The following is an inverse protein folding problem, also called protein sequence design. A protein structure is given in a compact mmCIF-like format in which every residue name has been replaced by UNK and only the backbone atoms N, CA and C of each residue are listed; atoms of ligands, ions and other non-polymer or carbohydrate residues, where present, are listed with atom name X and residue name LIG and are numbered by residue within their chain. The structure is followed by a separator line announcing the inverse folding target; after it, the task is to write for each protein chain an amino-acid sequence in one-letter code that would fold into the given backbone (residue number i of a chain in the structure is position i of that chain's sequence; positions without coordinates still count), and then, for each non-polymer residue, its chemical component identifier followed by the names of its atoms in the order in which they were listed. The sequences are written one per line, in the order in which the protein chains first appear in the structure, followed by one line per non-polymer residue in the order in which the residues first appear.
data_IF_018312773887
#
_entry.id   IF_018312773887
#
_cell.length_a   1.000
_cell.length_b   1.000
_cell.length_c   1.000
_cell.angle_alpha   90.00
_cell.angle_beta   90.00
_cell.angle_gamma   90.00
#
_symmetry.space_group_name_H-M   'P 1'
#
loop_
_entity.id
_entity.type
_entity.pdbx_description
1 polymer ?
#
# COMPACT_ATOMS: atom_id res chain seq x y z
N UNK A 1 4.95 62.87 -15.34
CA UNK A 1 5.12 61.87 -14.32
C UNK A 1 3.19 61.98 -14.16
N UNK A 2 2.53 62.60 -13.85
CA UNK A 2 1.24 62.68 -13.39
C UNK A 2 0.20 61.61 -14.27
N UNK A 3 0.12 61.79 -15.85
CA UNK A 3 -0.69 60.81 -16.01
C UNK A 3 -0.51 59.69 -16.61
N UNK A 4 0.78 59.13 -15.77
CA UNK A 4 1.38 57.65 -15.89
C UNK A 4 0.50 57.20 -14.81
N UNK A 5 0.69 57.49 -13.82
CA UNK A 5 -0.04 56.85 -12.54
C UNK A 5 -1.50 56.62 -12.85
N UNK A 6 -2.25 58.28 -13.06
CA UNK A 6 -3.86 58.25 -13.25
C UNK A 6 -3.84 56.58 -14.16
N UNK A 7 -3.58 56.56 -15.46
CA UNK A 7 -3.76 55.01 -16.31
C UNK A 7 -3.16 54.04 -15.20
N UNK A 8 -2.62 53.42 -14.37
CA UNK A 8 -2.37 52.97 -13.67
C UNK A 8 -2.91 52.31 -12.53
N UNK A 9 -3.73 53.55 -12.32
CA UNK A 9 -4.89 53.27 -11.01
C UNK A 9 -5.96 53.02 -11.61
N UNK A 10 -6.74 53.20 -12.94
CA UNK A 10 -7.18 53.18 -13.61
C UNK A 10 -7.63 51.60 -13.78
N UNK A 11 -6.47 51.35 -14.54
CA UNK A 11 -6.08 49.90 -14.90
C UNK A 11 -6.42 49.14 -14.01
N UNK A 12 -5.78 49.22 -12.16
CA UNK A 12 -6.14 48.39 -10.89
C UNK A 12 -7.78 48.20 -10.71
N UNK A 13 -8.48 49.46 -10.83
CA UNK A 13 -9.68 49.56 -10.68
C UNK A 13 -10.50 48.66 -11.58
N UNK A 14 -10.14 48.51 -12.45
CA UNK A 14 -10.62 47.06 -13.82
C UNK A 14 -10.78 46.18 -13.22
N UNK A 15 -9.57 45.53 -12.96
CA UNK A 15 -9.26 44.74 -12.85
C UNK A 15 -9.81 43.85 -11.28
N UNK A 16 -10.36 44.61 -10.35
CA UNK A 16 -10.94 44.70 -9.36
C UNK A 16 -12.48 44.54 -9.57
N UNK A 17 -13.21 44.93 -10.56
CA UNK A 17 -14.57 44.84 -10.73
C UNK A 17 -14.66 43.53 -11.23
N UNK A 18 -14.04 43.14 -11.84
CA UNK A 18 -13.80 41.71 -12.52
C UNK A 18 -14.03 40.36 -12.06
N UNK A 19 -13.79 40.81 -10.62
CA UNK A 19 -14.13 39.40 -10.09
C UNK A 19 -15.20 39.23 -8.82
N UNK A 20 -16.22 39.80 -8.88
CA UNK A 20 -17.78 39.92 -8.36
C UNK A 20 -18.91 39.54 -9.10
N UNK A 21 -18.83 38.48 -10.17
CA UNK A 21 -19.59 37.19 -10.20
C UNK A 21 -19.87 36.89 -8.78
N UNK A 22 -20.97 37.76 -8.02
CA UNK A 22 -21.78 36.89 -7.13
C UNK A 22 -22.78 35.34 -7.94
N UNK A 23 -22.04 34.71 -6.98
CA UNK A 23 -22.94 33.14 -7.70
C UNK A 23 -24.48 33.75 -6.80
N UNK A 24 -25.82 34.05 -7.74
CA UNK A 24 -26.88 34.46 -6.88
C UNK A 24 -27.39 33.06 -6.77
N UNK A 25 -27.30 32.70 -5.42
CA UNK A 25 -27.82 31.80 -5.19
C UNK A 25 -29.43 32.13 -5.54
N UNK A 26 -30.00 31.01 -6.41
CA UNK A 26 -31.50 30.62 -6.42
C UNK A 26 -32.22 31.01 -5.20
N UNK A 27 -32.91 31.75 -5.28
CA UNK A 27 -33.87 32.28 -4.12
C UNK A 27 -34.91 31.11 -3.90
N UNK A 28 -35.09 30.50 -5.45
CA UNK A 28 -36.23 29.47 -5.46
C UNK A 28 -35.49 28.18 -5.22
N UNK A 29 -35.22 27.45 -3.90
CA UNK A 29 -34.82 26.60 -3.77
C UNK A 29 -36.60 26.17 -3.21
N UNK A 30 -37.60 25.65 -3.71
CA UNK A 30 -38.60 25.53 -3.93
C UNK A 30 -39.12 24.64 -2.40
N UNK A 31 -39.35 25.08 -1.17
CA UNK A 31 -39.59 24.04 -0.10
C UNK A 31 -40.72 22.93 -0.53
N UNK A 32 -41.13 22.90 -0.87
CA UNK A 32 -42.15 21.97 -1.68
C UNK A 32 -42.09 20.71 -2.19
N UNK A 33 -40.37 20.57 -2.83
CA UNK A 33 -39.16 19.14 -2.59
C UNK A 33 -38.91 18.43 -1.63
N UNK A 34 -38.78 19.05 -0.43
CA UNK A 34 -38.26 18.60 0.92
C UNK A 34 -38.68 17.09 1.29
N UNK A 35 -39.65 16.38 0.15
CA UNK A 35 -40.27 15.36 0.72
C UNK A 35 -39.32 13.79 -0.14
N UNK A 36 -38.79 14.47 -1.18
CA UNK A 36 -37.79 13.12 -1.84
C UNK A 36 -36.50 13.17 -1.81
N UNK A 37 -35.43 14.16 -0.62
CA UNK A 37 -34.02 13.85 -0.63
C UNK A 37 -33.92 14.66 0.33
N UNK A 38 -33.81 13.86 1.43
CA UNK A 38 -33.32 14.40 3.20
C UNK A 38 -32.18 14.85 2.75
N UNK A 39 -31.47 16.18 3.44
CA UNK A 39 -30.25 16.18 3.91
C UNK A 39 -29.46 15.50 4.47
N UNK A 40 -29.02 14.16 3.65
CA UNK A 40 -28.48 13.12 4.28
C UNK A 40 -27.97 11.56 3.75
N UNK A 41 -29.05 11.82 1.97
CA UNK A 41 -29.08 10.45 1.56
C UNK A 41 -28.50 10.48 0.49
N UNK A 42 -27.16 10.35 1.13
CA UNK A 42 -26.06 10.11 0.32
C UNK A 42 -25.53 8.47 0.12
N UNK A 43 -25.68 7.94 -1.22
CA UNK A 43 -25.34 6.55 -1.49
C UNK A 43 -23.90 6.03 -1.95
N UNK A 44 -23.31 5.29 -1.87
CA UNK A 44 -22.50 4.94 -2.48
C UNK A 44 -22.55 4.63 -4.03
N UNK A 45 -22.37 5.54 -5.07
CA UNK A 45 -22.87 5.06 -6.66
C UNK A 45 -21.26 4.22 -7.10
N UNK A 46 -21.31 3.03 -8.13
CA UNK A 46 -20.26 2.61 -8.87
C UNK A 46 -20.17 3.62 -10.00
N UNK A 47 -18.82 3.16 -10.11
CA UNK A 47 -17.81 4.39 -11.04
C UNK A 47 -17.34 3.15 -11.93
N UNK A 48 -18.22 3.90 -13.97
CA UNK A 48 -18.05 3.08 -14.94
C UNK A 48 -16.07 3.20 -15.41
N UNK A 49 -15.88 2.69 -16.07
CA UNK A 49 -16.23 1.24 -16.58
C UNK A 49 -15.67 0.00 -15.38
N UNK A 50 -16.08 -1.14 -15.11
CA UNK A 50 -15.61 -1.93 -14.12
C UNK A 50 -14.50 -2.62 -14.66
N UNK A 51 -13.32 -2.61 -13.57
CA UNK A 51 -11.78 -2.94 -14.09
C UNK A 51 -11.55 -4.75 -13.72
N UNK A 52 -12.02 -5.08 -15.25
CA UNK A 52 -11.40 -6.54 -15.43
C UNK A 52 -10.55 -7.15 -16.12
N UNK A 53 -10.73 -8.32 -16.99
CA UNK A 53 -9.86 -8.46 -17.77
C UNK A 53 -9.30 -7.92 -19.00
N UNK A 54 -9.83 -6.86 -19.75
CA UNK A 54 -9.57 -5.87 -19.78
C UNK A 54 -8.51 -4.98 -19.40
N UNK A 55 -8.32 -4.60 -18.13
CA UNK A 55 -7.47 -4.20 -17.72
C UNK A 55 -6.19 -5.09 -16.96
N UNK A 56 -5.63 -6.30 -17.72
CA UNK A 56 -5.36 -7.42 -17.24
C UNK A 56 -5.10 -8.19 -16.14
N UNK A 57 -6.63 -8.25 -15.24
CA UNK A 57 -7.11 -8.58 -14.36
C UNK A 57 -7.29 -10.35 -14.37
N UNK A 58 -7.03 -10.98 -13.61
CA UNK A 58 -7.72 -12.46 -13.72
C UNK A 58 -8.44 -12.94 -12.00
N UNK A 59 -6.86 -12.51 -10.93
CA UNK A 59 -7.88 -13.06 -9.80
C UNK A 59 -7.22 -11.89 -8.71
N UNK A 60 -7.80 -10.81 -8.71
CA UNK A 60 -6.94 -9.60 -7.76
C UNK A 60 -7.71 -10.46 -6.28
N UNK A 61 -6.57 -10.49 -5.25
CA UNK A 61 -6.77 -10.63 -3.61
C UNK A 61 -6.44 -9.62 -3.17
N UNK A 62 -5.61 -8.66 -3.40
CA UNK A 62 -5.01 -7.61 -2.59
C UNK A 62 -5.12 -6.14 -3.36
N UNK A 63 -5.40 -5.00 -3.38
CA UNK A 63 -5.04 -3.75 -3.54
C UNK A 63 -4.25 -2.56 -2.60
N UNK A 64 -3.65 -2.16 -2.90
CA UNK A 64 -2.98 -1.03 -2.12
C UNK A 64 -2.84 0.06 -2.83
N UNK A 65 -3.17 1.47 -2.50
CA UNK A 65 -2.92 2.62 -2.89
C UNK A 65 -1.55 3.41 -2.41
N UNK A 66 -0.57 3.66 -3.52
CA UNK A 66 0.60 4.45 -3.32
C UNK A 66 0.68 5.86 -3.05
N UNK A 67 1.36 6.54 -2.12
CA UNK A 67 0.84 7.77 -1.74
C UNK A 67 0.89 8.76 -3.16
N UNK A 68 1.41 8.41 -4.01
CA UNK A 68 1.67 9.06 -5.76
C UNK A 68 0.05 9.01 -6.06
N UNK A 69 -0.76 7.76 -5.74
CA UNK A 69 -1.79 8.02 -6.68
C UNK A 69 -1.87 6.49 -7.37
N UNK A 70 -0.60 5.44 -7.68
CA UNK A 70 -0.74 4.40 -8.08
C UNK A 70 -1.10 3.57 -7.40
N UNK A 71 -1.87 2.87 -7.86
CA UNK A 71 -2.46 1.63 -7.21
C UNK A 71 -2.63 0.26 -7.92
N UNK A 72 -1.76 -0.63 -6.65
CA UNK A 72 -0.69 -1.67 -6.73
C UNK A 72 -1.81 -2.77 -6.19
N UNK A 73 -2.24 -3.97 -7.48
CA UNK A 73 -3.04 -5.50 -7.04
C UNK A 73 -2.14 -6.26 -6.70
N UNK A 74 -2.15 -7.28 -6.22
CA UNK A 74 -2.10 -8.65 -5.91
C UNK A 74 -2.92 -9.38 -6.94
N UNK A 75 -2.31 -9.97 -8.10
CA UNK A 75 -3.04 -10.69 -8.89
C UNK A 75 -2.56 -11.79 -8.88
N UNK A 76 -3.49 -12.79 -8.33
CA UNK A 76 -3.36 -14.39 -7.91
C UNK A 76 -3.11 -14.95 -9.03
N UNK A 77 -4.18 -14.94 -9.65
CA UNK A 77 -4.67 -15.61 -10.67
C UNK A 77 -3.58 -15.25 -12.37
N UNK A 78 -2.82 -14.33 -12.09
CA UNK A 78 -1.48 -13.55 -13.38
C UNK A 78 -0.08 -14.35 -12.44
N UNK A 79 -0.44 -14.49 -10.74
CA UNK A 79 0.82 -14.23 -10.25
C UNK A 79 1.93 -13.27 -10.91
N UNK A 80 1.13 -12.20 -10.48
CA UNK A 80 1.29 -10.50 -11.07
C UNK A 80 1.20 -9.62 -9.68
N UNK A 81 2.13 -8.61 -9.77
CA UNK A 81 1.28 -7.31 -8.90
C UNK A 81 1.02 -6.34 -10.47
N UNK A 82 -0.30 -6.08 -10.28
CA UNK A 82 -0.87 -5.42 -11.77
C UNK A 82 -0.08 -3.89 -11.03
N UNK A 83 0.16 -2.82 -11.88
CA UNK A 83 0.05 -1.87 -11.65
C UNK A 83 -0.88 -0.41 -12.35
N UNK A 84 -1.42 0.05 -11.46
CA UNK A 84 -2.91 1.13 -12.70
C UNK A 84 -2.54 2.38 -11.94
N UNK A 85 -2.65 3.51 -12.99
CA UNK A 85 -3.32 4.76 -12.31
C UNK A 85 -4.67 4.93 -12.20
N UNK A 86 -5.82 5.88 -11.33
CA UNK A 86 -6.63 6.19 -11.04
C UNK A 86 -7.21 6.15 -12.08
N UNK A 87 -7.34 6.21 -13.64
CA UNK A 87 -7.89 5.81 -14.54
C UNK A 87 -8.30 4.29 -15.31
N UNK A 88 -7.28 3.72 -14.88
CA UNK A 88 -7.14 1.88 -14.81
C UNK A 88 -5.86 2.11 -15.95
N UNK A 89 -5.28 3.15 -16.09
CA UNK A 89 -4.57 2.90 -17.76
C UNK A 89 -3.20 2.50 -16.39
N UNK A 90 -2.18 2.09 -17.32
CA UNK A 90 -0.64 2.00 -16.65
C UNK A 90 0.30 3.32 -17.01
N UNK A 91 1.04 3.11 -15.50
CA UNK A 91 1.85 4.45 -15.53
C UNK A 91 2.55 4.01 -16.78
N UNK A 92 3.13 5.28 -17.02
CA UNK A 92 3.96 5.57 -18.39
C UNK A 92 5.54 5.25 -17.86
N UNK A 93 6.05 3.70 -18.41
CA UNK A 93 7.60 2.86 -18.17
C UNK A 93 7.05 2.15 -17.28
N UNK A 94 6.23 1.87 -16.77
CA UNK A 94 6.19 0.69 -15.06
C UNK A 94 4.51 0.05 -16.04
N UNK A 95 5.68 -1.48 -16.03
CA UNK A 95 4.41 -2.54 -16.36
C UNK A 95 4.08 -3.62 -15.44
N UNK A 96 4.44 -3.11 -13.66
CA UNK A 96 4.20 -4.07 -13.09
C UNK A 96 4.87 -4.88 -13.35
N UNK A 97 4.46 -5.99 -11.94
CA UNK A 97 5.97 -7.27 -11.85
C UNK A 97 4.79 -8.57 -12.29
N UNK A 98 5.26 -9.02 -13.18
CA UNK A 98 4.65 -10.12 -13.54
C UNK A 98 5.45 -11.79 -14.05
N UNK A 99 4.03 -12.65 -14.08
CA UNK A 99 5.25 -13.95 -13.53
C UNK A 99 6.22 -14.30 -12.60
N UNK A 100 5.99 -14.00 -11.32
CA UNK A 100 6.55 -13.74 -10.48
C UNK A 100 6.93 -15.15 -10.02
N UNK A 101 8.31 -15.01 -10.14
CA UNK A 101 8.96 -16.65 -9.32
C UNK A 101 10.05 -16.13 -8.60
N UNK A 102 10.24 -16.87 -7.87
CA UNK A 102 11.24 -17.46 -6.64
C UNK A 102 12.75 -17.24 -7.38
N UNK A 103 13.86 -17.36 -6.50
CA UNK A 103 15.34 -17.52 -7.07
C UNK A 103 15.43 -19.28 -7.48
N UNK A 104 14.57 -20.36 -7.16
CA UNK A 104 13.82 -21.32 -6.98
C UNK A 104 13.51 -21.91 -8.91
N UNK A 105 13.37 -20.74 -9.09
CA UNK A 105 11.75 -20.49 -10.28
C UNK A 105 10.48 -21.16 -10.09
N UNK A 106 10.28 -21.06 -8.67
CA UNK A 106 8.96 -21.26 -8.35
C UNK A 106 7.89 -20.22 -8.26
N UNK A 107 6.69 -20.07 -8.87
CA UNK A 107 5.68 -19.54 -9.15
C UNK A 107 5.57 -19.10 -7.57
N UNK A 108 5.36 -17.87 -7.98
CA UNK A 108 5.17 -16.80 -6.52
C UNK A 108 3.68 -16.37 -6.75
N UNK A 109 2.68 -16.91 -5.96
CA UNK A 109 1.45 -16.36 -6.20
C UNK A 109 0.70 -15.31 -5.40
N UNK A 110 0.94 -13.88 -5.44
CA UNK A 110 0.54 -12.67 -4.57
C UNK A 110 -0.95 -12.73 -3.99
N UNK A 111 -0.92 -12.60 -2.56
CA UNK A 111 -1.96 -12.82 -2.21
C UNK A 111 -2.53 -11.03 -1.29
N UNK A 112 -1.24 -10.64 -0.91
CA UNK A 112 -1.16 -9.04 -0.20
C UNK A 112 0.02 -8.25 -1.16
N UNK A 113 -0.30 -7.16 -1.31
CA UNK A 113 0.48 -6.09 -1.37
C UNK A 113 0.39 -5.12 -0.74
N UNK A 114 1.11 -4.27 -0.37
CA UNK A 114 1.66 -3.01 0.35
C UNK A 114 2.52 -1.93 -0.32
N UNK A 115 2.68 -0.48 -0.03
CA UNK A 115 3.34 0.32 -0.80
C UNK A 115 4.24 1.29 0.57
N UNK A 116 4.79 1.18 0.84
CA UNK A 116 5.41 2.59 1.54
C UNK A 116 5.45 3.70 1.00
N UNK A 117 6.13 4.72 1.65
CA UNK A 117 6.30 6.19 1.33
C UNK A 117 7.85 6.46 0.27
N UNK A 118 8.08 5.38 0.64
CA UNK A 118 9.45 5.41 -0.42
C UNK A 118 9.74 4.25 -2.00
N UNK A 119 8.54 3.96 -1.52
CA UNK A 119 7.98 3.32 -3.14
C UNK A 119 8.23 1.77 -3.04
N UNK A 120 8.90 1.42 -1.62
CA UNK A 120 9.31 0.12 -1.63
C UNK A 120 7.70 -0.80 -1.58
N UNK A 121 7.75 -2.24 -2.49
CA UNK A 121 6.30 -2.98 -2.71
C UNK A 121 6.56 -3.96 -2.27
N UNK A 122 5.94 -4.32 -1.02
CA UNK A 122 6.03 -5.34 -0.18
C UNK A 122 4.92 -6.22 -0.87
N UNK A 123 5.05 -7.40 -0.40
CA UNK A 123 3.90 -8.41 -1.00
C UNK A 123 4.04 -10.32 -0.34
N UNK A 124 2.89 -10.70 -0.22
CA UNK A 124 3.12 -11.85 0.59
C UNK A 124 2.47 -13.34 -0.63
N UNK A 125 3.29 -14.18 -0.33
CA UNK A 125 2.07 -15.41 -0.99
C UNK A 125 1.45 -16.46 -0.17
N UNK A 126 1.12 -15.80 1.16
CA UNK A 126 0.69 -16.94 1.90
C UNK A 126 1.48 -18.02 2.68
N UNK A 127 2.61 -17.95 2.76
CA UNK A 127 3.66 -18.69 3.47
C UNK A 127 4.11 -17.86 4.46
N UNK A 128 5.21 -18.37 4.58
CA UNK A 128 6.12 -17.81 6.06
C UNK A 128 6.85 -16.49 5.31
N UNK A 129 7.22 -15.85 4.24
CA UNK A 129 8.07 -15.60 2.75
C UNK A 129 7.25 -13.81 3.20
N UNK A 130 7.88 -12.85 2.93
CA UNK A 130 7.85 -11.79 2.52
C UNK A 130 8.59 -11.22 1.86
N UNK A 131 8.35 -10.47 0.27
CA UNK A 131 9.02 -10.45 -0.63
C UNK A 131 8.80 -8.85 -0.41
N UNK A 132 10.56 -7.91 -1.30
CA UNK A 132 9.86 -6.67 -1.55
C UNK A 132 10.73 -6.28 -2.98
N UNK A 133 9.96 -5.46 -3.52
CA UNK A 133 10.13 -4.46 -4.99
C UNK A 133 10.20 -3.07 -4.91
N UNK A 134 11.95 -2.64 -5.33
CA UNK A 134 11.83 -1.20 -4.94
C UNK A 134 11.59 -0.60 -6.46
N UNK A 135 10.53 0.19 -6.36
CA UNK A 135 10.46 0.67 -7.70
C UNK A 135 11.20 2.29 -7.82
N UNK A 136 11.96 2.71 -7.38
CA UNK A 136 12.84 3.60 -7.58
C UNK A 136 14.05 3.56 -8.37
N UNK A 137 14.11 1.86 -8.64
CA UNK A 137 15.21 1.33 -9.46
C UNK A 137 14.94 1.42 -11.25
N UNK A 138 13.53 0.95 -10.74
CA UNK A 138 12.40 1.09 -12.35
C UNK A 138 12.59 2.52 -12.75
N UNK A 139 12.19 3.79 -11.95
CA UNK A 139 12.01 5.00 -12.64
C UNK A 139 13.05 5.60 -12.79
N UNK A 140 14.12 5.86 -12.53
CA UNK A 140 15.55 6.42 -12.33
C UNK A 140 15.69 5.72 -13.10
N UNK A 141 15.62 4.35 -13.19
CA UNK A 141 16.54 3.62 -14.55
C UNK A 141 17.58 3.06 -14.58
N UNK A 142 18.32 1.53 -14.41
CA UNK A 142 19.22 1.77 -14.40
C UNK A 142 20.23 1.39 -14.77
N UNK A 143 19.95 2.74 -16.23
CA UNK A 143 21.65 2.98 -16.93
C UNK A 143 21.84 4.71 -16.27
N UNK A 144 21.18 5.13 -15.35
CA UNK A 144 21.63 6.32 -14.75
C UNK A 144 22.50 5.80 -13.47
N UNK A 145 22.30 4.39 -12.87
CA UNK A 145 22.86 4.05 -11.99
C UNK A 145 24.38 4.39 -12.44
N UNK A 146 25.39 4.83 -11.41
CA UNK A 146 26.93 5.50 -11.35
C UNK A 146 27.85 4.30 -11.03
N UNK A 147 27.93 3.22 -11.67
CA UNK A 147 28.82 2.39 -10.81
C UNK A 147 30.11 2.81 -10.56
N UNK A 148 30.79 3.39 -9.50
CA UNK A 148 32.34 3.34 -9.18
C UNK A 148 33.14 2.10 -8.70
N UNK A 149 34.33 2.13 -9.24
CA UNK A 149 35.62 1.22 -8.92
C UNK A 149 36.96 2.16 -8.12
N UNK A 150 37.76 1.59 -7.32
CA UNK A 150 38.89 2.06 -7.00
C UNK A 150 39.78 1.12 -7.57
N UNK A 151 40.44 2.24 -8.47
CA UNK A 151 41.73 1.42 -9.65
C UNK A 151 43.25 1.86 -8.67
N UNK A 152 43.76 0.72 -8.63
CA UNK A 152 45.08 0.50 -7.99
C UNK A 152 45.96 0.22 -9.09
N UNK A 153 47.05 1.53 -9.01
CA UNK A 153 48.29 1.25 -9.76
C UNK A 153 49.22 0.49 -9.18
N UNK A 154 49.46 -0.76 -10.43
CA UNK A 154 50.37 -1.75 -9.81
C UNK A 154 51.59 -1.88 -9.85
N UNK A 155 52.43 -0.41 -10.13
CA UNK A 155 53.78 -0.39 -9.59
C UNK A 155 53.90 0.73 -8.64
N UNK A 156 52.89 1.10 -8.56
CA UNK A 156 52.99 2.63 -7.49
C UNK A 156 52.00 3.01 -6.10
N UNK A 157 50.90 1.51 -6.12
CA UNK A 157 50.05 1.38 -5.53
C UNK A 157 49.15 2.57 -4.87
N UNK A 158 49.27 3.16 -5.93
CA UNK A 158 47.99 4.81 -5.60
C UNK A 158 47.07 4.15 -6.18
N UNK A 159 45.87 4.60 -5.45
CA UNK A 159 44.66 4.52 -5.38
C UNK A 159 43.56 5.49 -6.16
N UNK A 160 42.65 5.30 -7.09
CA UNK A 160 42.37 6.11 -7.87
C UNK A 160 40.59 5.74 -8.08
N UNK A 161 39.93 6.58 -7.02
CA UNK A 161 38.46 6.03 -7.67
C UNK A 161 38.13 6.85 -8.99
N UNK A 162 36.93 5.93 -9.93
CA UNK A 162 35.92 6.80 -11.23
C UNK A 162 35.08 5.94 -11.42
N UNK A 163 34.07 6.46 -12.08
CA UNK A 163 32.79 6.34 -12.14
C UNK A 163 32.43 5.70 -13.56
N UNK A 164 31.86 4.21 -13.43
CA UNK A 164 31.67 3.76 -14.57
C UNK A 164 31.17 5.48 -15.42
N UNK A 165 31.75 4.42 -17.53
CA UNK A 165 31.39 5.63 -18.31
C UNK A 165 31.65 6.62 -18.45
N UNK A 166 32.72 7.54 -17.14
CA UNK A 166 33.45 8.48 -17.77
C UNK A 166 34.77 8.50 -18.52
N UNK A 167 35.04 9.19 -18.85
CA UNK A 167 36.47 9.34 -19.65
C UNK A 167 37.25 8.76 -18.81
N UNK A 168 38.06 9.10 -17.62
CA UNK A 168 38.75 8.36 -16.23
C UNK A 168 38.91 6.97 -16.52
N UNK A 169 37.17 6.42 -16.17
CA UNK A 169 36.80 5.20 -16.08
C UNK A 169 37.58 4.44 -17.51
N UNK A 170 36.91 4.84 -18.69
CA UNK A 170 37.47 4.26 -19.76
C UNK A 170 39.05 4.31 -19.78
N UNK A 171 39.74 5.53 -19.38
CA UNK A 171 41.83 5.73 -19.45
C UNK A 171 42.04 4.79 -18.28
N UNK A 172 41.39 4.02 -17.35
CA UNK A 172 41.92 3.43 -16.41
C UNK A 172 41.99 2.16 -16.51
N UNK A 173 40.45 1.55 -17.26
CA UNK A 173 40.40 0.31 -17.55
C UNK A 173 41.09 0.00 -18.59
N UNK A 174 41.66 0.94 -19.98
CA UNK A 174 42.55 0.49 -21.08
C UNK A 174 43.97 0.71 -20.60
N UNK A 175 43.95 0.93 -19.25
CA UNK A 175 45.62 0.99 -18.67
C UNK A 175 46.09 -0.23 -18.06
N UNK A 176 46.79 -0.63 -18.83
CA UNK A 176 47.62 -2.36 -18.26
C UNK A 176 48.33 -1.88 -16.48
N UNK A 177 48.79 -0.41 -16.72
CA UNK A 177 48.98 -0.25 -15.24
C UNK A 177 48.03 -0.29 -13.96
N UNK A 178 46.89 -0.34 -14.57
CA UNK A 178 45.63 -0.10 -13.94
C UNK A 178 44.94 -1.14 -13.17
N UNK A 179 44.73 -1.46 -12.04
CA UNK A 179 43.78 -3.32 -11.84
C UNK A 179 42.77 -2.46 -11.03
N UNK A 180 41.18 -2.54 -10.67
CA UNK A 180 40.56 -2.64 -10.20
C UNK A 180 40.53 -3.35 -8.85
N UNK A 181 40.43 -3.08 -7.87
CA UNK A 181 40.99 -3.72 -6.31
C UNK A 181 38.96 -4.07 -5.49
N UNK A 182 38.23 -2.41 -5.63
CA UNK A 182 37.13 -2.50 -5.21
C UNK A 182 36.03 -1.60 -6.34
N UNK A 183 35.12 -2.31 -6.26
CA UNK A 183 34.15 -1.57 -7.10
C UNK A 183 32.89 -2.86 -7.53
N UNK A 184 31.53 -1.83 -8.34
CA UNK A 184 30.93 -2.48 -9.34
C UNK A 184 31.14 -2.55 -10.35
N UNK A 185 31.26 -3.44 -11.28
CA UNK A 185 31.81 -3.24 -12.55
C UNK A 185 30.41 -3.05 -13.61
N UNK A 186 30.55 -2.17 -14.06
CA UNK A 186 29.61 -1.66 -15.69
C UNK A 186 29.32 -3.06 -16.51
N UNK A 187 29.89 -4.12 -16.29
CA UNK A 187 29.28 -5.40 -16.80
C UNK A 187 28.60 -6.29 -16.15
N UNK A 188 28.42 -6.09 -14.69
CA UNK A 188 27.67 -7.02 -13.99
C UNK A 188 25.96 -6.70 -14.10
N UNK A 189 26.01 -7.48 -15.50
CA UNK A 189 24.09 -7.30 -15.31
C UNK A 189 23.84 -8.18 -14.39
N UNK A 190 23.99 -9.25 -14.50
CA UNK A 190 23.36 -10.16 -12.97
C UNK A 190 22.93 -9.29 -11.91
N UNK A 191 24.13 -8.48 -11.34
CA UNK A 191 23.73 -7.70 -9.90
C UNK A 191 22.37 -6.63 -10.25
N UNK A 192 22.95 -6.22 -11.89
CA UNK A 192 21.62 -5.05 -12.53
C UNK A 192 19.92 -5.76 -12.30
N UNK A 193 20.00 -7.14 -13.19
CA UNK A 193 18.95 -7.92 -13.17
C UNK A 193 18.27 -8.03 -11.57
N UNK A 194 19.31 -8.64 -10.51
CA UNK A 194 19.06 -8.73 -9.48
C UNK A 194 18.70 -7.58 -8.72
N UNK A 195 18.88 -6.41 -9.20
CA UNK A 195 18.57 -5.37 -7.84
C UNK A 195 16.89 -4.74 -8.84
N UNK A 196 16.67 -5.14 -10.13
CA UNK A 196 15.36 -4.51 -10.66
C UNK A 196 14.34 -5.62 -10.21
N UNK A 197 14.61 -7.19 -9.51
CA UNK A 197 13.55 -8.07 -9.61
C UNK A 197 13.02 -8.19 -7.77
N UNK A 198 12.13 -8.37 -7.72
CA UNK A 198 11.46 -8.61 -6.27
C UNK A 198 13.06 -9.74 -6.01
N UNK A 199 13.33 -9.45 -4.17
CA UNK A 199 14.31 -10.34 -3.53
C UNK A 199 12.73 -10.58 -2.27
N UNK A 200 13.72 -11.89 -2.05
CA UNK A 200 12.96 -12.31 -0.76
C UNK A 200 13.25 -11.17 0.28
N UNK A 201 12.95 -10.80 1.14
CA UNK A 201 12.95 -9.43 2.10
C UNK A 201 13.17 -9.94 3.01
N UNK A 202 12.47 -10.96 3.93
CA UNK A 202 12.09 -11.66 5.30
C UNK A 202 11.24 -12.97 5.01
N UNK A 203 12.37 -13.90 5.64
CA UNK A 203 11.72 -15.42 5.90
C UNK A 203 11.79 -15.52 7.49
N UNK A 204 10.36 -16.26 7.95
CA UNK A 204 9.58 -16.30 9.07
C UNK A 204 10.63 -17.35 9.51
N UNK A 205 11.05 -18.46 8.93
CA UNK A 205 11.81 -19.58 9.04
C UNK A 205 13.00 -19.04 10.05
N UNK A 206 13.53 -17.93 9.68
CA UNK A 206 15.25 -17.13 9.68
C UNK A 206 15.03 -16.27 11.34
N UNK A 207 13.92 -16.34 11.18
CA UNK A 207 13.44 -15.17 12.64
C UNK A 207 13.35 -16.24 13.65
N UNK A 208 13.14 -17.73 13.49
CA UNK A 208 12.83 -18.84 14.75
C UNK A 208 14.66 -18.98 15.06
N UNK A 209 15.32 -19.09 14.41
CA UNK A 209 16.45 -19.32 14.35
C UNK A 209 17.56 -18.52 15.38
N UNK A 210 17.15 -17.38 15.31
CA UNK A 210 17.88 -16.46 16.16
C UNK A 210 17.46 -15.90 17.20
N UNK A 211 16.38 -16.31 17.19
CA UNK A 211 15.57 -16.37 19.27
C UNK A 211 15.19 -17.45 20.24
N UNK A 212 14.87 -18.51 19.52
CA UNK A 212 14.20 -18.96 19.97
C UNK A 212 15.36 -20.53 19.83
N UNK A 213 15.64 -20.68 21.17
CA UNK A 213 16.55 -22.00 21.35
C UNK A 213 15.07 -22.91 21.72
N UNK A 214 15.66 -24.00 21.87
CA UNK A 214 14.39 -25.29 21.56
C UNK A 214 12.87 -25.12 22.21
N UNK A 215 12.55 -24.27 22.61
CA UNK A 215 11.34 -24.66 22.86
C UNK A 215 9.72 -24.60 22.12
N UNK A 216 10.51 -23.57 20.73
CA UNK A 216 9.15 -23.38 19.56
C UNK A 216 9.31 -23.93 18.75
N UNK A 217 7.98 -24.51 18.01
CA UNK A 217 8.23 -25.06 16.52
C UNK A 217 8.50 -24.08 15.42
N UNK A 218 9.55 -23.51 15.30
CA UNK A 218 10.40 -22.35 14.78
C UNK A 218 10.48 -22.31 13.06
N UNK A 219 9.77 -23.21 12.49
CA UNK A 219 10.26 -23.05 11.21
C UNK A 219 8.53 -22.73 10.62
N UNK A 220 7.13 -22.25 10.98
CA UNK A 220 6.07 -22.12 11.38
C UNK A 220 5.60 -20.45 11.37
N UNK A 221 5.35 -19.77 10.04
CA UNK A 221 4.75 -19.37 9.67
C UNK A 221 3.66 -19.12 9.01
N UNK A 222 2.47 -18.47 8.79
CA UNK A 222 2.05 -17.94 7.82
C UNK A 222 0.80 -16.88 7.62
N UNK A 223 1.68 -16.05 6.56
CA UNK A 223 1.84 -14.43 6.59
C UNK A 223 -0.02 -14.37 5.74
N UNK A 224 -0.40 -13.74 6.67
CA UNK A 224 -1.73 -13.59 5.41
C UNK A 224 -2.25 -11.91 5.72
N UNK A 225 -1.84 -11.04 6.26
CA UNK A 225 -2.33 -9.54 5.31
C UNK A 225 -0.50 -8.76 5.75
N UNK A 226 -0.15 -8.17 5.06
CA UNK A 226 0.67 -6.96 5.12
C UNK A 226 0.25 -5.05 5.23
N UNK A 227 1.19 -4.61 6.22
CA UNK A 227 0.69 -3.38 5.82
C UNK A 227 2.24 -2.53 5.91
N UNK A 228 2.22 -1.33 5.13
CA UNK A 228 3.78 -1.11 5.67
C UNK A 228 3.56 0.38 5.88
N UNK A 229 3.80 1.17 6.77
CA UNK A 229 3.37 2.65 7.80
C UNK A 229 3.60 3.82 7.11
N UNK A 230 2.92 4.67 6.75
CA UNK A 230 2.78 5.26 5.87
C UNK A 230 3.94 6.93 6.07
N UNK A 231 4.53 6.49 7.14
CA UNK A 231 5.80 8.06 7.69
C UNK A 231 7.08 6.56 8.07
N UNK A 232 7.89 7.31 7.46
CA UNK A 232 9.47 7.13 6.99
C UNK A 232 10.22 5.57 7.97
N UNK A 233 9.00 5.25 8.91
CA UNK A 233 9.59 4.18 9.72
C UNK A 233 9.95 3.02 8.93
N UNK A 234 11.17 2.66 9.05
CA UNK A 234 11.80 1.50 8.42
C UNK A 234 11.45 -0.15 8.82
N UNK A 235 10.03 -0.05 8.50
CA UNK A 235 9.38 -1.24 8.70
C UNK A 235 7.83 -1.56 8.17
N UNK A 236 7.77 -3.03 8.15
CA UNK A 236 6.85 -3.41 7.93
C UNK A 236 5.85 -4.07 8.89
N UNK A 237 3.96 -4.42 9.09
CA UNK A 237 3.36 -5.23 9.87
C UNK A 237 2.92 -6.43 9.56
N UNK A 238 2.88 -7.72 9.77
CA UNK A 238 2.14 -9.04 9.16
C UNK A 238 1.25 -9.36 9.95
N UNK A 239 0.33 -10.15 9.91
CA UNK A 239 -0.56 -10.71 10.17
C UNK A 239 -0.35 -12.26 9.98
N UNK A 240 0.10 -13.05 11.22
CA UNK A 240 0.34 -14.41 11.13
C UNK A 240 -0.79 -15.27 11.66
N UNK A 241 -1.28 -16.12 10.74
CA UNK A 241 -2.33 -16.78 10.86
C UNK A 241 -1.88 -18.54 11.49
N UNK A 242 -0.44 -18.56 11.79
CA UNK A 242 -0.57 -20.07 12.01
C UNK A 242 -0.92 -20.28 13.50
N UNK A 243 -1.62 -21.14 13.47
CA UNK A 243 -2.07 -21.96 14.71
C UNK A 243 -1.67 -23.24 15.70
N UNK A 244 -0.15 -22.88 15.53
CA UNK A 244 0.30 -24.11 16.59
C UNK A 244 0.76 -23.32 17.31
N UNK A 245 0.77 -24.22 18.38
CA UNK A 245 0.86 -23.77 20.11
C UNK A 245 1.91 -22.82 20.19
N UNK A 246 2.93 -22.39 19.68
CA UNK A 246 4.14 -21.62 20.30
C UNK A 246 3.74 -20.04 19.29
N UNK A 247 3.16 -20.50 18.36
CA UNK A 247 3.69 -18.96 17.55
C UNK A 247 1.90 -18.49 17.53
N UNK A 248 0.99 -19.14 17.85
CA UNK A 248 -0.55 -19.05 17.63
C UNK A 248 -0.88 -17.88 17.08
N UNK A 249 -1.51 -17.22 15.93
CA UNK A 249 -2.05 -15.92 15.94
C UNK A 249 -1.56 -14.69 16.38
N UNK A 250 -0.57 -13.75 15.42
CA UNK A 250 0.06 -13.17 16.63
C UNK A 250 -0.46 -11.78 15.61
N UNK A 251 0.21 -10.95 15.54
CA UNK A 251 1.02 -9.82 14.44
C UNK A 251 2.58 -9.64 15.00
N UNK A 252 3.54 -9.82 13.72
CA UNK A 252 4.50 -9.24 14.16
C UNK A 252 5.04 -8.29 12.90
N UNK A 253 6.05 -7.42 14.04
CA UNK A 253 6.57 -6.14 13.16
C UNK A 253 8.42 -6.83 12.90
N UNK A 254 8.55 -6.17 11.06
CA UNK A 254 9.65 -6.65 10.86
C UNK A 254 9.88 -6.04 10.79
N UNK A 255 11.45 -5.11 10.91
CA UNK A 255 12.55 -3.92 10.81
C UNK A 255 13.31 -4.00 9.66
N UNK A 256 13.53 -3.03 9.16
CA UNK A 256 13.98 -2.82 7.80
C UNK A 256 15.74 -3.06 8.30
N UNK A 257 16.67 -3.61 7.80
CA UNK A 257 18.14 -3.70 8.00
C UNK A 257 18.98 -3.44 6.47
N UNK A 258 19.34 -2.31 6.53
CA UNK A 258 19.49 -1.70 5.48
C UNK A 258 21.32 -1.81 5.30
N UNK A 259 21.61 -1.54 4.53
CA UNK A 259 22.91 -1.69 3.81
C UNK A 259 23.06 -0.54 2.42
N UNK A 260 23.77 0.02 2.21
CA UNK A 260 24.26 0.94 1.27
C UNK A 260 25.11 0.17 0.29
N UNK A 261 24.60 0.17 -0.82
CA UNK A 261 24.59 -0.56 -2.36
C UNK A 261 25.90 0.62 -3.06
N UNK A 262 24.61 1.44 -2.98
CA UNK A 262 25.69 2.63 -4.08
C UNK A 262 25.47 4.17 -4.10
N UNK A 263 26.19 5.22 -4.62
CA UNK A 263 25.83 6.73 -4.70
C UNK A 263 25.47 6.63 -6.14
N UNK A 264 24.25 7.21 -6.59
CA UNK A 264 23.93 7.58 -7.57
C UNK A 264 24.36 9.22 -8.20
N UNK A 265 24.93 9.09 -9.57
CA UNK A 265 25.59 10.32 -10.10
C UNK A 265 25.00 11.31 -9.83
N UNK A 266 23.48 11.34 -9.46
CA UNK A 266 22.32 12.54 -8.67
C UNK A 266 23.13 13.05 -7.45
N UNK A 267 23.99 11.88 -6.82
CA UNK A 267 24.04 12.12 -5.01
C UNK A 267 22.92 11.43 -4.25
N UNK A 268 22.00 10.66 -4.92
CA UNK A 268 20.66 10.07 -4.06
C UNK A 268 21.77 8.49 -3.81
N UNK A 269 21.47 8.03 -2.35
CA UNK A 269 22.12 6.79 -2.03
C UNK A 269 20.88 5.65 -2.44
N UNK A 270 21.92 4.61 -2.64
CA UNK A 270 21.10 3.27 -2.83
C UNK A 270 21.15 2.38 -2.11
N UNK A 271 20.31 1.81 -1.71
CA UNK A 271 19.90 0.93 -0.03
C UNK A 271 19.40 -0.74 -0.59
N UNK A 272 20.09 -1.45 -0.21
CA UNK A 272 19.19 -2.85 -0.07
C UNK A 272 18.95 -3.25 1.26
N UNK A 273 17.54 -3.42 1.48
CA UNK A 273 17.00 -3.81 2.02
C UNK A 273 16.63 -5.47 2.82
N UNK A 274 17.05 -5.74 3.63
CA UNK A 274 16.15 -7.44 4.38
C UNK A 274 15.79 -6.94 5.68
N UNK A 275 14.53 -7.88 5.74
CA UNK A 275 13.60 -8.13 6.85
C UNK A 275 14.51 -8.45 8.27
N UNK A 276 14.22 -7.95 9.10
CA UNK A 276 15.08 -8.44 10.74
C UNK A 276 13.36 -8.23 11.68
N UNK A 277 12.75 -9.76 12.16
CA UNK A 277 12.55 -9.71 13.31
C UNK A 277 12.51 -8.85 14.30
N UNK A 278 11.65 -7.86 14.35
CA UNK A 278 11.16 -6.39 15.25
C UNK A 278 10.79 -6.78 16.78
N UNK A 279 10.18 -8.12 16.51
CA UNK A 279 9.16 -8.96 17.77
C UNK A 279 7.52 -8.86 17.25
N UNK A 280 7.19 -9.33 18.24
CA UNK A 280 5.57 -9.78 18.16
C UNK A 280 4.60 -8.72 18.86
N UNK A 281 4.06 -7.90 18.09
CA UNK A 281 3.27 -6.59 18.70
C UNK A 281 2.31 -7.35 19.35
N UNK A 282 0.78 -8.27 18.40
CA UNK A 282 0.45 -8.12 19.66
C UNK A 282 0.18 -10.15 19.53
N UNK A 283 -0.26 -10.90 20.24
CA UNK A 283 -0.56 -12.56 20.29
C UNK A 283 -1.87 -12.71 20.39
N UNK A 284 -2.14 -14.36 20.27
CA UNK A 284 -3.19 -14.89 20.63
C UNK A 284 -4.06 -14.60 21.80
N UNK A 285 -5.35 -14.50 21.79
CA UNK A 285 -6.11 -14.33 22.88
C UNK A 285 -7.82 -13.98 22.44
N UNK A 286 -8.84 -13.81 22.83
CA UNK A 286 -10.07 -13.44 22.85
C UNK A 286 -10.84 -12.56 22.86
N UNK A 287 -9.86 -11.45 23.60
CA UNK A 287 -10.62 -10.10 23.87
C UNK A 287 -10.38 -9.08 22.92
N UNK A 288 -10.97 -8.21 23.21
CA UNK A 288 -10.59 -6.57 22.58
C UNK A 288 -8.99 -6.66 22.37
N UNK A 289 -8.70 -6.07 21.00
CA UNK A 289 -7.11 -5.86 20.63
C UNK A 289 -6.38 -7.44 21.36
N UNK A 290 -6.68 -8.16 20.89
CA UNK A 290 -6.15 -9.62 20.91
C UNK A 290 -6.06 -10.50 19.60
N UNK A 291 -5.39 -11.27 19.00
CA UNK A 291 -5.17 -11.92 17.82
C UNK A 291 -6.14 -13.11 17.78
N UNK A 292 -6.77 -13.68 16.62
CA UNK A 292 -7.15 -15.10 16.87
C UNK A 292 -7.71 -15.03 15.37
N UNK A 293 -6.83 -16.31 14.38
CA UNK A 293 -6.89 -16.21 13.12
C UNK A 293 -7.26 -14.79 12.12
N UNK A 294 -6.13 -13.88 12.67
CA UNK A 294 -5.83 -12.57 11.47
C UNK A 294 -6.01 -13.01 10.15
N UNK A 295 -7.03 -11.90 9.39
CA UNK A 295 -6.74 -12.12 7.95
C UNK A 295 -6.14 -10.98 7.16
N UNK A 296 -6.41 -9.53 7.37
CA UNK A 296 -5.68 -8.46 7.03
C UNK A 296 -5.41 -7.45 8.09
N UNK A 297 -4.66 -6.44 7.73
CA UNK A 297 -4.50 -5.37 8.47
C UNK A 297 -3.78 -4.36 8.02
N UNK A 298 -4.30 -2.82 8.25
CA UNK A 298 -3.97 -1.67 7.91
C UNK A 298 -3.37 -1.04 8.82
N UNK A 299 -3.07 -0.01 8.86
CA UNK A 299 -1.67 1.03 9.38
C UNK A 299 -2.08 2.49 9.14
N UNK A 300 -2.83 3.18 10.38
CA UNK A 300 -3.06 5.27 10.03
C UNK A 300 -1.47 5.19 10.24
N UNK A 301 -1.65 6.98 9.65
CA UNK A 301 -0.32 7.69 10.27
C UNK A 301 -0.21 8.07 11.29
N UNK A 302 -0.94 7.31 12.52
CA UNK A 302 -0.24 7.60 13.67
C UNK A 302 0.57 6.37 14.34
N UNK A 303 0.19 5.45 13.19
CA UNK A 303 1.02 3.43 13.80
C UNK A 303 -0.32 2.91 14.53
N UNK A 304 -1.70 3.19 14.58
CA UNK A 304 -2.62 2.47 14.79
C UNK A 304 -2.98 1.43 14.05
N UNK A 305 -2.62 0.51 14.06
CA UNK A 305 -2.80 -0.74 13.61
C UNK A 305 -4.35 -1.68 13.69
N UNK A 306 -5.02 -1.24 12.37
CA UNK A 306 -7.04 -1.75 12.22
C UNK A 306 -6.21 -2.93 11.77
N UNK A 307 -6.75 -4.21 12.58
CA UNK A 307 -7.29 -5.82 11.16
C UNK A 307 -8.62 -6.34 11.26
N UNK A 308 -8.50 -7.30 10.69
CA UNK A 308 -9.72 -8.57 10.86
C UNK A 308 -9.10 -9.30 10.73
N UNK A 309 -10.07 -10.39 11.91
CA UNK A 309 -9.62 -11.67 12.36
C UNK A 309 -11.19 -12.66 12.02
N UNK A 310 -10.93 -14.06 11.22
CA UNK A 310 -11.81 -14.89 11.70
C UNK A 310 -12.49 -15.74 12.70
N UNK A 311 -11.56 -15.70 13.87
CA UNK A 311 -11.66 -16.10 15.56
C UNK A 311 -13.00 -15.77 16.06
N UNK A 312 -13.02 -16.67 17.04
CA UNK A 312 -14.32 -15.95 18.08
C UNK A 312 -14.66 -14.48 18.64
N UNK A 313 -15.62 -14.22 18.53
CA UNK A 313 -15.81 -12.63 19.31
C UNK A 313 -16.37 -11.58 18.59
N UNK A 314 -14.64 -10.88 18.12
CA UNK A 314 -14.89 -9.66 17.64
C UNK A 314 -13.75 -9.77 16.12
N UNK A 315 -14.49 -9.46 15.38
CA UNK A 315 -14.00 -9.22 13.88
C UNK A 315 -13.13 -8.28 13.29
N UNK A 316 -13.29 -7.25 14.05
CA UNK A 316 -12.79 -6.26 13.35
C UNK A 316 -11.90 -5.50 15.11
N UNK A 317 -10.66 -5.14 14.88
CA UNK A 317 -9.80 -4.71 15.98
C UNK A 317 -9.21 -3.05 15.78
N UNK A 318 -8.75 -2.45 16.16
CA UNK A 318 -7.88 -1.25 16.53
C UNK A 318 -6.87 -1.26 17.31
N UNK A 319 -5.55 -1.03 17.74
CA UNK A 319 -4.56 -1.33 18.56
C UNK A 319 -4.06 -0.18 18.21
N UNK A 320 -3.57 0.60 19.05
CA UNK A 320 -2.35 1.67 18.89
C UNK A 320 -1.06 1.92 20.27
N UNK A 321 -0.09 2.25 19.52
CA UNK A 321 1.70 1.91 20.27
C UNK A 321 1.41 3.26 21.49
N UNK A 322 1.46 2.41 22.79
CA UNK A 322 1.67 3.41 23.87
C UNK A 322 3.16 2.92 24.02
N UNK A 323 3.53 3.94 24.26
CA UNK A 323 5.37 4.50 24.40
C UNK A 323 5.35 3.88 26.06
N UNK A 324 6.25 2.86 26.18
CA UNK A 324 7.09 2.67 27.57
C UNK A 324 8.26 2.38 27.72
N UNK A 325 8.70 3.46 27.66
CA UNK A 325 10.47 3.45 27.59
C UNK A 325 10.76 2.86 26.07
N UNK A 326 11.83 2.11 25.90
CA UNK A 326 12.55 1.80 24.19
C UNK A 326 11.53 1.34 23.51
N UNK A 327 10.21 0.21 24.52
CA UNK A 327 9.51 -0.42 23.67
C UNK A 327 7.57 0.28 23.19
N UNK A 328 7.12 0.28 22.29
CA UNK A 328 5.76 0.05 22.20
C UNK A 328 4.78 -1.38 22.69
N UNK A 329 4.27 -0.66 23.51
CA UNK A 329 3.25 -1.82 23.99
C UNK A 329 1.76 -1.39 23.46
N UNK A 330 1.46 -2.42 22.52
CA UNK A 330 0.05 -1.72 21.68
C UNK A 330 -1.17 -1.85 22.56
N UNK A 331 -2.38 -1.39 23.11
CA UNK A 331 -3.35 -1.35 23.81
C UNK A 331 -4.49 -1.69 22.65
N UNK A 332 -5.49 -1.82 23.30
CA UNK A 332 -6.99 -1.78 22.02
C UNK A 332 -7.85 -0.36 22.39
N UNK A 333 -7.70 -0.03 21.53
CA UNK A 333 -8.31 1.48 21.36
C UNK A 333 -10.13 1.39 21.07
N UNK A 334 -10.45 -0.02 20.77
CA UNK A 334 -11.83 -0.51 20.71
C UNK A 334 -12.59 -1.04 21.36
N UNK A 335 -14.07 -0.34 22.36
CA UNK A 335 -14.08 -1.32 23.49
C UNK A 335 -15.94 -2.17 23.15
N UNK A 336 -15.53 -3.37 23.49
CA UNK A 336 -17.16 -4.15 23.27
C UNK A 336 -17.93 -3.24 24.09
N UNK A 337 -19.31 -3.50 23.17
CA UNK A 337 -20.62 -2.97 24.01
C UNK A 337 -20.67 -1.37 24.05
N UNK A 338 -19.60 -0.33 23.17
CA UNK A 338 -19.35 1.05 23.35
C UNK A 338 -19.52 1.20 21.92
N UNK A 339 -18.10 0.85 21.19
CA UNK A 339 -17.79 0.87 19.73
C UNK A 339 -19.08 0.04 18.77
N UNK A 340 -19.93 0.09 17.36
CA UNK A 340 -20.68 -0.35 16.93
C UNK A 340 -19.54 -1.83 16.10
N UNK A 341 -18.50 -0.88 16.05
CA UNK A 341 -17.67 -1.65 14.71
C UNK A 341 -16.88 -3.01 15.83
N UNK A 342 -17.16 -2.97 16.79
CA UNK A 342 -17.06 -4.23 17.61
C UNK A 342 -18.39 -5.16 17.89
N UNK A 343 -19.19 -5.06 16.97
CA UNK A 343 -20.80 -6.08 17.06
C UNK A 343 -20.27 -6.58 16.08
N UNK A 344 -19.97 -8.42 16.41
CA UNK A 344 -19.92 -9.11 15.55
C UNK A 344 -21.17 -9.48 14.37
N UNK A 345 -22.27 -8.76 14.87
CA UNK A 345 -23.60 -9.20 14.43
C UNK A 345 -23.38 -8.42 12.24
N UNK A 346 -22.41 -7.35 12.59
CA UNK A 346 -22.10 -6.19 11.27
C UNK A 346 -21.68 -7.47 10.25
N UNK A 347 -21.35 -8.49 10.72
CA UNK A 347 -20.66 -9.24 9.72
C UNK A 347 -20.71 -10.60 9.39
N UNK A 348 -20.66 -11.32 9.01
CA UNK A 348 -20.58 -12.72 8.22
C UNK A 348 -19.02 -13.88 8.48
N UNK A 349 -18.23 -12.75 7.57
CA UNK A 349 -16.45 -12.68 7.36
C UNK A 349 -16.20 -11.56 6.89
N UNK A 350 -15.59 -10.69 7.72
CA UNK A 350 -15.05 -9.50 7.57
C UNK A 350 -13.26 -10.20 7.13
N UNK A 351 -13.48 -9.93 5.49
CA UNK A 351 -12.13 -10.24 5.27
C UNK A 351 -11.02 -9.11 4.93
N UNK A 352 -11.36 -7.95 4.93
CA UNK A 352 -10.23 -6.88 4.67
C UNK A 352 -10.81 -5.66 5.04
N UNK A 353 -9.91 -4.95 5.72
CA UNK A 353 -10.04 -3.51 6.30
C UNK A 353 -9.09 -2.54 5.45
N UNK A 354 -9.62 -1.57 4.84
CA UNK A 354 -8.73 -0.30 4.80
C UNK A 354 -9.34 1.41 5.42
N UNK A 355 -8.49 2.20 5.29
CA UNK A 355 -8.48 3.54 5.99
C UNK A 355 -8.71 4.42 4.72
N UNK A 356 -9.50 5.52 4.61
CA UNK A 356 -9.37 6.72 4.22
C UNK A 356 -8.36 7.68 5.35
N UNK A 357 -8.05 9.03 4.87
CA UNK A 357 -7.67 10.16 5.52
C UNK A 357 -7.84 10.09 6.83
N UNK A 358 -9.62 10.79 6.83
CA UNK A 358 -10.46 10.44 8.49
C UNK A 358 -10.35 9.61 9.45
N UNK A 359 -9.19 8.33 9.12
CA UNK A 359 -9.46 7.19 9.36
C UNK A 359 -11.52 6.23 9.35
N UNK A 360 -12.12 6.78 8.60
CA UNK A 360 -13.31 6.08 8.76
C UNK A 360 -12.78 4.66 8.12
N UNK A 361 -13.19 3.39 8.38
CA UNK A 361 -13.19 2.08 8.20
C UNK A 361 -13.61 1.66 6.96
N UNK A 362 -13.43 0.74 6.14
CA UNK A 362 -14.16 0.77 5.18
C UNK A 362 -13.75 -1.12 5.34
N UNK A 363 -14.71 -2.47 5.50
CA UNK A 363 -14.71 -3.31 5.52
C UNK A 363 -15.26 -4.14 4.87
N UNK A 364 -14.63 -4.77 4.40
CA UNK A 364 -14.90 -6.10 3.03
C UNK A 364 -15.84 -7.32 3.46
N UNK A 365 -17.03 -7.70 3.66
CA UNK A 365 -17.57 -9.24 3.55
C UNK A 365 -17.74 -10.21 2.49
N UNK A 366 -16.87 -10.65 2.63
CA UNK A 366 -17.39 -11.52 1.19
C UNK A 366 -18.60 -12.63 1.52
N UNK A 367 -18.82 -12.98 2.42
CA UNK A 367 -20.11 -13.29 2.56
C UNK A 367 -21.47 -12.95 2.20
N UNK A 368 -21.43 -12.12 2.99
CA UNK A 368 -22.47 -10.63 2.16
C UNK A 368 -22.32 -9.90 1.26
N UNK A 369 -21.26 -10.32 0.44
CA UNK A 369 -20.58 -9.21 -0.44
C UNK A 369 -21.13 -8.02 -0.84
N UNK A 370 -20.98 -7.47 0.27
CA UNK A 370 -20.94 -5.67 0.56
C UNK A 370 -19.53 -5.24 1.49
N UNK A 371 -19.25 -4.12 1.36
CA UNK A 371 -18.60 -2.99 2.15
C UNK A 371 -19.53 -1.88 3.03
N UNK A 372 -18.96 -2.57 4.43
CA UNK A 372 -19.67 -1.95 5.66
C UNK A 372 -18.62 -0.97 6.04
N UNK A 373 -18.87 0.47 6.02
CA UNK A 373 -18.29 1.87 6.50
C UNK A 373 -18.53 2.17 7.92
N UNK A 374 -17.87 1.80 8.50
CA UNK A 374 -17.42 3.05 9.44
C UNK A 374 -16.92 4.65 10.04
N UNK A 375 -17.34 5.20 10.86
CA UNK A 375 -16.52 6.20 11.33
C UNK A 375 -15.46 5.74 12.29
N UNK A 376 -14.44 7.19 12.23
CA UNK A 376 -13.10 6.89 13.05
C UNK A 376 -13.41 6.39 14.34
N UNK A 377 -14.60 6.47 14.85
CA UNK A 377 -14.70 5.88 16.43
C UNK A 377 -15.52 4.76 16.39
N UNK A 378 -15.54 4.23 15.51
CA UNK A 378 -16.46 3.01 15.23
C UNK A 378 -17.95 2.94 15.17
N UNK A 379 -18.38 4.08 14.75
CA UNK A 379 -19.81 4.33 14.70
C UNK A 379 -20.24 3.87 13.63
N UNK A 380 -21.51 3.06 13.06
CA UNK A 380 -21.94 2.92 11.57
C UNK A 380 -21.93 4.05 10.88
N UNK A 381 -21.67 4.18 9.08
CA UNK A 381 -22.16 5.28 9.03
C UNK A 381 -22.53 4.58 7.82
N UNK A 382 -22.09 3.75 6.73
CA UNK A 382 -23.06 2.98 5.55
C UNK A 382 -22.42 1.94 5.12
N UNK A 383 -23.47 1.56 3.91
CA UNK A 383 -23.18 0.33 2.95
C UNK A 383 -22.43 0.69 1.64
N UNK A 384 -21.70 0.38 0.76
CA UNK A 384 -21.25 0.18 -0.62
C UNK A 384 -21.35 -1.16 -1.14
N UNK A 385 -21.47 -1.19 -2.51
CA UNK A 385 -21.56 -2.35 -3.21
C UNK A 385 -22.72 -3.09 -3.51
N UNK A 386 -23.40 -2.30 -3.99
CA UNK A 386 -24.91 -2.01 -4.53
C UNK A 386 -25.11 -1.24 -5.75
N UNK A 387 -26.12 -1.53 -6.59
CA UNK A 387 -26.24 -1.12 -7.41
C UNK A 387 -27.45 -0.17 -7.66
N UNK A 388 -28.07 0.68 -8.93
CA UNK A 388 -29.18 1.59 -8.46
C UNK A 388 -30.13 0.48 -7.98
N UNK A 389 -30.62 -0.30 -8.44
CA UNK A 389 -31.43 -1.54 -8.09
C UNK A 389 -31.86 -1.98 -6.71
N UNK A 390 -30.46 -0.99 -5.77
CA UNK A 390 -30.14 -2.23 -4.43
C UNK A 390 -29.93 -3.82 -4.73
N UNK A 391 -29.31 -4.00 -5.37
CA UNK A 391 -28.90 -5.52 -5.67
C UNK A 391 -27.46 -5.85 -5.75
N UNK A 392 -26.92 -6.49 -5.05
CA UNK A 392 -25.39 -6.65 -4.75
C UNK A 392 -24.51 -7.15 -6.19
N UNK A 393 -24.30 -6.52 -6.42
CA UNK A 393 -22.79 -6.48 -7.53
C UNK A 393 -21.80 -7.42 -7.36
N UNK A 394 -21.12 -7.83 -6.24
CA UNK A 394 -20.28 -8.38 -6.10
C UNK A 394 -20.43 -9.95 -5.75
N UNK A 395 -19.68 -10.64 -6.10
CA UNK A 395 -19.66 -12.41 -6.09
C UNK A 395 -19.11 -12.67 -4.68
N UNK A 396 -18.06 -12.53 -4.88
CA UNK A 396 -16.53 -12.56 -3.97
C UNK A 396 -15.96 -11.47 -3.68
N UNK A 397 -16.14 -10.34 -3.35
CA UNK A 397 -15.12 -9.33 -2.49
C UNK A 397 -14.08 -9.66 -1.88
N UNK A 398 -13.46 -9.70 -2.21
CA UNK A 398 -11.56 -9.99 -1.13
C UNK A 398 -11.03 -8.93 -0.18
N UNK A 399 -10.78 -8.03 -0.73
CA UNK A 399 -10.22 -6.91 -0.67
C UNK A 399 -10.34 -5.66 -0.86
N UNK A 400 -9.90 -4.38 -0.31
CA UNK A 400 -10.39 -2.58 -0.61
C UNK A 400 -9.15 -1.85 -0.43
N UNK A 401 -9.75 -1.19 -1.05
CA UNK A 401 -8.59 0.62 -1.30
C UNK A 401 -9.23 1.85 -0.99
N UNK A 402 -8.97 2.92 -0.75
CA UNK A 402 -9.93 4.13 -0.36
C UNK A 402 -8.51 5.29 -0.94
N UNK A 403 -8.87 5.84 -2.16
CA UNK A 403 -8.19 6.85 -2.59
C UNK A 403 -8.43 8.28 -1.89
N UNK A 404 -7.71 9.56 -2.06
CA UNK A 404 -7.64 10.32 -1.35
C UNK A 404 -9.10 11.35 -1.93
N UNK A 405 -9.69 10.65 -3.01
CA UNK A 405 -10.98 11.47 -3.78
C UNK A 405 -11.90 10.64 -2.54
N UNK A 406 -12.26 9.61 -1.92
CA UNK A 406 -13.02 8.90 -1.34
C UNK A 406 -13.54 8.17 -2.28
N UNK A 407 -12.51 7.86 -3.12
CA UNK A 407 -13.16 6.26 -4.28
C UNK A 407 -12.78 5.00 -3.23
N UNK A 408 -13.75 4.56 -3.09
CA UNK A 408 -13.64 2.34 -2.88
C UNK A 408 -13.21 1.60 -3.93
N UNK A 409 -12.40 0.81 -4.15
CA UNK A 409 -12.04 0.54 -4.73
C UNK A 409 -12.07 -1.15 -4.33
N UNK A 410 -12.65 -2.42 -4.73
CA UNK A 410 -12.99 -3.27 -4.13
C UNK A 410 -12.60 -4.55 -4.87
N UNK A 411 -11.62 -5.21 -4.43
CA UNK A 411 -11.50 -6.87 -5.93
C UNK A 411 -12.58 -7.76 -5.63
N UNK A 412 -13.18 -8.14 -6.09
CA UNK A 412 -13.81 -9.06 -5.98
C UNK A 412 -13.50 -10.38 -7.18
N UNK A 413 -12.62 -11.40 -6.34
CA UNK A 413 -11.64 -12.66 -6.84
C UNK A 413 -12.90 -13.60 -8.32
N UNK A 414 -13.77 -13.75 -7.51
CA UNK A 414 -14.84 -14.60 -8.72
C UNK A 414 -15.04 -14.11 -9.87
N UNK A 415 -15.10 -12.80 -9.95
CA UNK A 415 -15.23 -12.00 -11.10
C UNK A 415 -14.10 -11.50 -11.86
N UNK A 416 -12.75 -11.76 -11.28
CA UNK A 416 -11.59 -11.26 -11.65
C UNK A 416 -11.71 -9.57 -12.10
N UNK A 417 -11.90 -8.92 -11.26
CA UNK A 417 -12.41 -7.34 -11.51
C UNK A 417 -12.34 -6.53 -10.10
N UNK A 418 -12.09 -5.53 -10.38
CA UNK A 418 -12.05 -4.13 -8.97
C UNK A 418 -13.36 -3.60 -9.31
N UNK A 419 -14.09 -3.52 -8.62
CA UNK A 419 -15.41 -2.13 -8.52
C UNK A 419 -14.75 -1.02 -7.61
N UNK A 420 -15.41 -0.20 -8.21
CA UNK A 420 -14.98 1.09 -8.09
C UNK A 420 -16.53 2.12 -7.42
N UNK A 421 -16.28 2.54 -6.14
CA UNK A 421 -17.78 3.68 -5.68
C UNK A 421 -17.06 4.88 -5.18
N UNK A 422 -18.19 5.72 -5.33
CA UNK A 422 -18.17 6.64 -5.10
C UNK A 422 -19.06 7.50 -4.15
N UNK A 423 -18.89 8.18 -2.88
CA UNK A 423 -20.16 8.84 -1.88
C UNK A 423 -20.78 9.60 -3.04
N UNK A 424 -22.00 9.31 -3.47
CA UNK A 424 -22.77 10.54 -4.32
C UNK A 424 -23.38 11.62 -2.93
N UNK A 425 -23.53 12.69 -3.25
CA UNK A 425 -23.82 13.98 -3.03
C UNK A 425 -25.63 14.20 -3.74
N UNK A 426 -26.83 14.11 -2.57
CA UNK A 426 -27.91 14.61 -3.42
C UNK A 426 -27.97 15.31 -4.56
N UNK A 427 -26.74 16.35 -4.45
CA UNK A 427 -26.75 17.04 -5.87
C UNK A 427 -25.70 16.86 -7.38
N UNK A 428 -25.76 15.38 -7.03
CA UNK A 428 -24.95 14.97 -8.30
C UNK A 428 -25.93 14.05 -8.82
N UNK A 429 -26.94 14.44 -9.36
CA UNK A 429 -28.18 14.13 -10.12
C UNK A 429 -27.07 13.48 -11.83
N UNK A 430 -26.16 14.36 -12.29
CA UNK A 430 -25.50 14.22 -13.45
C UNK A 430 -24.52 12.90 -13.78
N UNK A 431 -24.27 12.04 -12.33
CA UNK A 431 -23.27 11.39 -12.89
C UNK A 431 -23.98 9.69 -13.45
N UNK A 432 -25.05 10.02 -13.55
CA UNK A 432 -25.74 9.00 -14.69
C UNK A 432 -25.10 8.39 -15.90
N UNK A 433 -24.24 7.15 -16.03
CA UNK A 433 -24.35 7.03 -17.03
C UNK A 433 -24.90 6.66 -18.04
N UNK A 434 -24.91 7.45 -19.36
CA UNK A 434 -25.31 7.59 -20.39
C UNK A 434 -25.04 6.60 -20.89
N UNK A 435 -25.82 5.24 -21.45
CA UNK A 435 -26.48 3.91 -22.01
C UNK A 435 -25.34 3.81 -23.17
#
# INVERSE_FOLDING_TARGET
MKNKFSLFCVLIMIFTISCTERFVIPSDIDSDNSGQFGAGDTTFLQISPLWDRAFDLDQPEEISIAQDGRIFVADKGNNSIVVLDQNGNRPGGFEGLRNLTDLNQDEISPIDVDVDKKMNVFFIDGSQRIFMWNQYWNESGINKISTSATFRHIQTGADTMAIAGTDLWLSLLNDSDWGIIEGVMDSDQALIDSLMKPHLFYDGNDEMNVYLDTYYESDKSQFTGLTAPADNENMVFVTDSYGGLNNQYRIVQINFKRSLILELESGDLVWSYVGQFGGTVKGFGTGAGTVNQPLSIDVDYQGNLYYTQAGDYFPIHMIYPNLSGDFAIYTSGFQPEADEVMDPSWFTNALDIALDENKNMYVVDNVNSDVTVFDSKGDYFKKAGYGQDSLKLMIEPCALAVDQRGVVYVCDRANGSIYRYQLSNSLDEDITPED
#
